data_IF_202133005519
#
_entry.id   IF_202133005519
#
_cell.length_a   1.000
_cell.length_b   1.000
_cell.length_c   1.000
_cell.angle_alpha   90.00
_cell.angle_beta   90.00
_cell.angle_gamma   90.00
#
_symmetry.space_group_name_H-M   'P 1'
#
loop_
_entity.id
_entity.type
_entity.pdbx_description
1 polymer ?
#
# COMPACT_ATOMS: atom_id res chain seq x y z
N UNK A 1 -20.16 -10.80 20.07
CA UNK A 1 -20.16 -12.32 20.80
C UNK A 1 -18.85 -11.51 20.76
N UNK A 2 -18.59 -12.36 22.08
CA UNK A 2 -17.43 -12.25 22.82
C UNK A 2 -16.93 -14.24 21.51
N UNK A 3 -16.06 -14.05 20.70
CA UNK A 3 -15.84 -15.61 20.41
C UNK A 3 -14.52 -15.79 21.44
N UNK A 4 -14.93 -16.66 22.13
CA UNK A 4 -13.84 -17.72 23.30
C UNK A 4 -13.05 -17.92 22.24
N UNK A 5 -11.75 -17.73 21.70
CA UNK A 5 -11.00 -18.76 20.81
C UNK A 5 -10.23 -19.58 22.07
N UNK A 6 -10.48 -20.67 22.15
CA UNK A 6 -10.30 -22.14 22.82
C UNK A 6 -9.24 -22.13 21.66
N UNK A 7 -7.83 -22.41 23.06
CA UNK A 7 -6.88 -23.01 22.62
C UNK A 7 -6.78 -23.90 21.28
N UNK A 8 -6.05 -22.68 20.21
CA UNK A 8 -6.11 -23.91 18.99
C UNK A 8 -5.06 -24.79 18.73
N UNK A 9 -5.47 -25.64 18.06
CA UNK A 9 -4.49 -26.88 18.00
C UNK A 9 -3.72 -26.50 16.40
N UNK A 10 -2.82 -26.07 16.06
CA UNK A 10 -2.11 -25.95 15.02
C UNK A 10 -1.52 -27.11 14.48
N UNK A 11 -1.83 -27.78 13.07
CA UNK A 11 -0.79 -28.56 12.36
C UNK A 11 -0.26 -27.41 11.65
N UNK A 12 1.29 -27.33 11.44
CA UNK A 12 2.33 -27.06 11.09
C UNK A 12 2.65 -28.09 9.90
N UNK A 13 2.48 -27.72 8.46
CA UNK A 13 2.57 -28.58 7.51
C UNK A 13 3.06 -27.63 6.31
N UNK A 14 4.35 -27.04 6.55
CA UNK A 14 5.36 -26.11 5.61
C UNK A 14 4.23 -25.50 5.17
N UNK A 15 4.13 -24.75 3.66
CA UNK A 15 3.52 -23.42 3.09
C UNK A 15 2.03 -23.36 3.26
N UNK A 16 1.59 -24.42 4.40
CA UNK A 16 0.02 -24.54 4.38
C UNK A 16 -0.49 -24.74 5.97
N UNK A 17 -1.14 -24.49 6.33
CA UNK A 17 -1.48 -24.23 7.71
C UNK A 17 -3.04 -24.52 8.30
N UNK A 18 -3.80 -25.45 8.52
CA UNK A 18 -4.98 -25.32 8.55
C UNK A 18 -5.44 -25.25 10.37
N UNK A 19 -6.32 -24.77 10.18
CA UNK A 19 -6.98 -24.36 11.62
C UNK A 19 -8.52 -24.56 12.51
N UNK A 20 -8.53 -24.65 13.17
CA UNK A 20 -9.71 -25.42 13.68
C UNK A 20 -11.14 -24.70 13.05
N UNK A 21 -12.48 -25.64 12.88
CA UNK A 21 -13.71 -25.67 12.16
C UNK A 21 -14.60 -24.36 13.28
N UNK A 22 -14.98 -23.50 12.55
CA UNK A 22 -15.42 -22.55 13.42
C UNK A 22 -17.49 -22.55 13.20
N UNK A 23 -18.05 -22.60 14.04
CA UNK A 23 -19.64 -22.39 12.91
C UNK A 23 -20.24 -20.84 13.25
N UNK A 24 -21.27 -20.69 12.54
CA UNK A 24 -20.89 -19.25 12.21
C UNK A 24 -22.95 -19.63 12.27
N UNK A 25 -23.40 -18.25 12.22
CA UNK A 25 -24.64 -18.01 12.80
C UNK A 25 -24.95 -17.26 10.97
N UNK A 26 -26.22 -17.67 10.74
CA UNK A 26 -27.12 -16.56 9.66
C UNK A 26 -27.39 -15.51 10.47
N UNK A 27 -27.35 -14.35 9.44
CA UNK A 27 -27.85 -12.80 9.52
C UNK A 27 -29.22 -12.35 9.74
N UNK A 28 -30.59 -13.75 9.75
CA UNK A 28 -31.64 -13.82 10.58
C UNK A 28 -32.28 -14.75 10.57
N UNK A 29 -32.86 -15.34 11.44
CA UNK A 29 -33.49 -15.59 12.19
C UNK A 29 -34.72 -16.49 10.90
N UNK A 30 -34.53 -17.30 10.03
CA UNK A 30 -35.01 -18.03 8.28
C UNK A 30 -34.43 -17.74 6.88
N UNK A 31 -33.01 -16.73 7.14
CA UNK A 31 -32.62 -16.96 5.58
C UNK A 31 -31.34 -17.77 5.55
N UNK A 32 -31.68 -19.26 6.40
CA UNK A 32 -30.12 -20.27 6.01
C UNK A 32 -29.74 -20.80 7.54
N UNK A 33 -29.30 -21.81 7.04
CA UNK A 33 -29.17 -22.63 8.13
C UNK A 33 -27.32 -22.23 8.66
N UNK A 34 -27.22 -22.64 10.18
CA UNK A 34 -25.69 -22.55 10.79
C UNK A 34 -24.68 -23.37 9.63
N UNK A 35 -23.65 -22.88 9.73
CA UNK A 35 -22.86 -23.26 8.47
C UNK A 35 -21.35 -23.46 9.41
N UNK A 36 -20.70 -24.49 8.99
CA UNK A 36 -19.05 -24.49 9.57
C UNK A 36 -18.18 -23.97 8.51
N UNK A 37 -16.96 -23.48 8.67
CA UNK A 37 -16.29 -23.30 7.97
C UNK A 37 -14.67 -23.38 8.99
N UNK A 38 -13.50 -24.09 8.37
CA UNK A 38 -12.31 -24.11 8.14
C UNK A 38 -11.47 -22.90 7.77
N UNK A 39 -10.41 -22.24 8.82
CA UNK A 39 -9.22 -21.42 8.33
C UNK A 39 -7.77 -22.11 7.60
N UNK A 40 -8.27 -21.93 6.51
CA UNK A 40 -6.73 -22.27 5.63
C UNK A 40 -5.50 -21.16 5.70
N UNK A 41 -4.50 -21.20 6.29
CA UNK A 41 -3.25 -20.34 5.59
C UNK A 41 -2.62 -21.08 4.72
N UNK A 42 -2.01 -19.76 3.75
CA UNK A 42 -1.35 -20.80 2.34
C UNK A 42 -1.05 -20.03 1.65
N UNK A 43 0.55 -20.10 1.31
CA UNK A 43 0.75 -19.33 0.06
C UNK A 43 0.44 -20.11 -0.89
N UNK A 44 0.11 -19.32 -1.91
CA UNK A 44 0.05 -20.13 -3.38
C UNK A 44 1.04 -19.96 -4.02
N UNK A 45 2.15 -19.20 -3.99
CA UNK A 45 3.55 -19.22 -4.59
C UNK A 45 3.89 -20.54 -4.59
N UNK A 46 4.50 -21.04 -3.06
CA UNK A 46 4.96 -22.20 -2.97
C UNK A 46 4.03 -23.15 -2.74
N UNK A 47 2.83 -23.48 -2.79
CA UNK A 47 2.03 -24.59 -2.81
C UNK A 47 1.75 -24.86 -4.47
N UNK A 48 2.24 -24.25 -5.39
CA UNK A 48 2.03 -24.08 -7.07
C UNK A 48 3.66 -24.71 -7.29
N UNK A 49 4.34 -24.37 -6.70
CA UNK A 49 5.76 -24.64 -6.98
C UNK A 49 6.10 -25.91 -6.67
N UNK A 50 5.38 -26.76 -5.65
CA UNK A 50 6.28 -27.82 -5.24
C UNK A 50 5.63 -28.80 -5.95
N UNK A 51 5.88 -30.04 -6.37
CA UNK A 51 5.32 -31.50 -6.97
C UNK A 51 4.75 -31.72 -6.11
N UNK A 52 4.99 -32.16 -4.85
CA UNK A 52 4.02 -33.43 -3.90
C UNK A 52 3.73 -31.80 -2.95
N UNK A 53 2.85 -31.33 -2.78
CA UNK A 53 2.36 -29.84 -2.54
C UNK A 53 1.09 -30.90 -2.14
N UNK A 54 0.67 -30.21 -0.44
CA UNK A 54 -0.34 -30.86 0.15
C UNK A 54 -1.33 -30.09 -0.41
N UNK A 55 -2.46 -31.52 -0.40
CA UNK A 55 -3.54 -30.29 -1.37
C UNK A 55 -4.61 -29.77 -0.27
N UNK A 56 -5.12 -28.48 -0.45
CA UNK A 56 -5.86 -27.46 0.38
C UNK A 56 -7.32 -28.18 0.46
N UNK A 57 -8.08 -28.53 -0.29
CA UNK A 57 -8.85 -29.36 -0.34
C UNK A 57 -9.47 -30.84 -0.81
N UNK A 58 -9.68 -31.81 -0.01
CA UNK A 58 -9.82 -33.25 -0.79
C UNK A 58 -10.40 -33.02 -2.07
N UNK A 59 -9.75 -33.87 -3.38
CA UNK A 59 -10.41 -33.46 -4.46
C UNK A 59 -10.54 -33.05 -5.50
N UNK A 60 -9.78 -31.62 -5.19
CA UNK A 60 -9.84 -30.13 -5.63
C UNK A 60 -8.32 -29.87 -6.00
N UNK A 61 -8.04 -29.70 -7.37
CA UNK A 61 -7.01 -29.19 -7.54
C UNK A 61 -6.73 -27.47 -6.97
N UNK A 62 -5.36 -27.37 -6.26
CA UNK A 62 -4.66 -26.22 -5.51
C UNK A 62 -4.90 -25.21 -6.76
N UNK A 63 -4.89 -25.25 -8.05
CA UNK A 63 -5.02 -24.06 -8.79
C UNK A 63 -6.45 -23.66 -9.10
N UNK A 64 -7.35 -24.99 -8.82
CA UNK A 64 -8.73 -24.36 -8.61
C UNK A 64 -9.61 -23.82 -7.27
N UNK A 65 -8.62 -23.89 -6.72
CA UNK A 65 -8.58 -22.69 -5.31
C UNK A 65 -8.34 -21.63 -6.02
N UNK A 66 -7.08 -21.17 -6.13
CA UNK A 66 -5.98 -20.14 -6.38
C UNK A 66 -7.50 -19.41 -7.58
N UNK A 67 -7.83 -19.92 -8.23
CA UNK A 67 -8.65 -19.67 -9.76
C UNK A 67 -10.14 -18.63 -8.70
N UNK A 68 -10.60 -19.52 -7.59
CA UNK A 68 -11.80 -18.89 -7.25
C UNK A 68 -11.33 -17.88 -6.32
N UNK A 69 -10.34 -17.82 -5.65
CA UNK A 69 -9.79 -16.62 -4.60
C UNK A 69 -9.73 -15.74 -5.68
N UNK A 70 -8.99 -15.57 -6.65
CA UNK A 70 -8.51 -14.35 -7.82
C UNK A 70 -10.02 -14.03 -8.07
N UNK A 71 -11.72 -15.45 -8.48
CA UNK A 71 -12.82 -14.74 -9.00
C UNK A 71 -13.35 -13.88 -7.81
N UNK A 72 -13.16 -14.43 -6.44
CA UNK A 72 -14.14 -13.68 -5.25
C UNK A 72 -13.67 -12.40 -5.13
N UNK A 73 -12.28 -11.94 -5.17
CA UNK A 73 -11.85 -10.67 -5.20
C UNK A 73 -12.37 -9.72 -6.51
N UNK A 74 -11.92 -10.58 -7.63
CA UNK A 74 -12.60 -9.76 -9.03
C UNK A 74 -13.85 -9.03 -8.59
N UNK A 75 -14.83 -10.33 -8.34
CA UNK A 75 -16.27 -10.10 -7.86
C UNK A 75 -16.55 -8.89 -7.12
N UNK A 76 -15.33 -8.80 -5.90
CA UNK A 76 -15.54 -7.66 -5.05
C UNK A 76 -14.87 -6.83 -4.99
N UNK A 77 -14.01 -6.75 -5.80
CA UNK A 77 -13.33 -5.28 -6.79
C UNK A 77 -13.34 -4.94 -8.03
N UNK A 78 -14.02 -4.04 -8.39
CA UNK A 78 -14.61 -3.47 -9.56
C UNK A 78 -13.51 -3.15 -10.38
N UNK A 79 -12.72 -1.85 -9.69
CA UNK A 79 -11.23 -0.94 -9.86
C UNK A 79 -10.43 -2.14 -9.73
N UNK A 80 -9.99 -3.35 -9.96
CA UNK A 80 -9.02 -3.73 -10.32
C UNK A 80 -8.87 -4.57 -11.22
N UNK A 81 -7.97 -4.96 -11.87
CA UNK A 81 -7.81 -6.08 -12.96
C UNK A 81 -7.66 -7.20 -12.35
N UNK A 82 -7.83 -8.58 -12.99
CA UNK A 82 -7.78 -10.20 -12.78
C UNK A 82 -6.63 -9.97 -12.88
N UNK A 83 -5.76 -9.66 -13.37
CA UNK A 83 -3.96 -9.87 -13.50
C UNK A 83 -3.16 -9.09 -12.30
N UNK A 84 -3.71 -8.30 -12.12
CA UNK A 84 -2.98 -7.45 -10.66
C UNK A 84 -3.44 -8.60 -9.35
N UNK A 85 -5.01 -8.61 -9.52
CA UNK A 85 -5.19 -9.80 -8.52
C UNK A 85 -4.48 -10.84 -8.37
N UNK A 86 -4.06 -11.11 -9.45
CA UNK A 86 -3.25 -12.66 -9.57
C UNK A 86 -1.80 -12.36 -9.23
N UNK A 87 -1.39 -11.53 -9.35
CA UNK A 87 -0.35 -10.77 -9.22
C UNK A 87 0.11 -10.48 -7.58
N UNK A 88 -0.76 -10.07 -6.82
CA UNK A 88 -1.16 -9.85 -5.19
C UNK A 88 -0.86 -11.19 -4.35
N UNK A 89 -1.68 -11.73 -5.25
CA UNK A 89 -2.35 -13.28 -4.44
C UNK A 89 -1.09 -14.51 -4.86
N UNK A 90 -0.51 -14.30 -6.03
CA UNK A 90 1.08 -15.50 -6.28
C UNK A 90 1.94 -14.59 -5.85
N UNK A 91 2.49 -13.81 -5.08
CA UNK A 91 3.45 -13.10 -4.71
C UNK A 91 4.36 -13.86 -3.66
N UNK A 92 5.76 -14.09 -3.84
CA UNK A 92 6.01 -14.98 -3.17
C UNK A 92 6.00 -14.21 -1.77
N UNK A 93 6.18 -13.05 -1.36
CA UNK A 93 6.05 -13.01 -0.19
C UNK A 93 4.16 -13.08 0.52
N UNK A 94 3.34 -13.13 -0.16
CA UNK A 94 1.79 -12.89 0.12
C UNK A 94 1.79 -14.31 0.80
N UNK A 95 0.56 -14.30 1.91
CA UNK A 95 0.33 -15.13 2.48
C UNK A 95 -1.26 -15.01 2.17
N UNK A 96 -2.27 -16.16 1.85
CA UNK A 96 -3.46 -15.96 2.22
C UNK A 96 -4.45 -16.59 3.06
N UNK A 97 -5.01 -16.11 3.52
CA UNK A 97 -6.31 -16.84 4.65
C UNK A 97 -7.53 -17.53 3.60
N UNK A 98 -7.81 -18.33 3.74
CA UNK A 98 -9.11 -18.90 2.62
C UNK A 98 -9.99 -19.81 3.81
N UNK A 99 -10.73 -18.90 3.72
CA UNK A 99 -12.10 -19.91 4.35
C UNK A 99 -13.47 -20.73 3.71
N UNK A 100 -13.11 -22.01 4.01
CA UNK A 100 -13.96 -23.35 3.52
C UNK A 100 -14.58 -23.66 4.31
N UNK A 101 -16.09 -23.74 3.83
CA UNK A 101 -17.21 -24.56 4.26
C UNK A 101 -16.95 -26.18 4.07
N UNK A 102 -17.34 -26.68 5.12
CA UNK A 102 -17.23 -28.21 5.65
C UNK A 102 -18.36 -28.91 4.04
N UNK A 103 -17.87 -29.64 3.06
CA UNK A 103 -19.11 -30.26 2.08
C UNK A 103 -19.85 -30.64 2.28
N UNK A 104 -20.61 -31.34 3.62
CA UNK A 104 -21.61 -31.75 3.96
C UNK A 104 -22.73 -30.29 4.31
N UNK A 105 -22.43 -29.31 4.75
CA UNK A 105 -23.20 -28.03 4.90
C UNK A 105 -23.74 -27.60 3.34
N UNK A 106 -22.79 -27.60 2.58
CA UNK A 106 -22.81 -27.34 1.54
C UNK A 106 -24.35 -28.42 0.47
N UNK A 107 -24.15 -29.45 0.31
CA UNK A 107 -24.83 -30.30 0.10
C UNK A 107 -26.45 -30.48 0.87
N UNK A 108 -26.33 -29.92 1.98
CA UNK A 108 -27.69 -29.79 2.63
C UNK A 108 -28.16 -28.81 2.20
N UNK A 109 -27.40 -27.62 2.67
CA UNK A 109 -28.23 -26.12 1.60
C UNK A 109 -28.51 -26.66 0.24
N UNK A 110 -28.22 -27.12 -0.98
CA UNK A 110 -28.50 -27.50 -1.91
C UNK A 110 -30.27 -28.46 -1.81
N UNK A 111 -29.70 -29.22 -1.32
CA UNK A 111 -31.22 -30.01 -0.81
C UNK A 111 -32.11 -29.37 -0.13
N UNK A 112 -32.22 -28.45 0.67
CA UNK A 112 -32.69 -27.04 1.77
C UNK A 112 -33.34 -25.89 0.52
N UNK A 113 -32.99 -25.59 -0.43
CA UNK A 113 -33.22 -24.70 -1.51
C UNK A 113 -34.49 -25.22 -2.31
N UNK A 114 -34.47 -26.87 -2.87
CA UNK A 114 -35.19 -27.28 -3.48
C UNK A 114 -36.44 -27.22 -2.99
N UNK A 115 -36.84 -27.43 -1.36
CA UNK A 115 -38.22 -27.62 -0.75
C UNK A 115 -38.81 -26.36 -0.08
N UNK A 116 -37.93 -25.21 -0.54
CA UNK A 116 -38.65 -23.77 -0.63
C UNK A 116 -39.29 -23.65 -1.69
N UNK A 117 -39.22 -24.20 -3.01
CA UNK A 117 -39.71 -23.89 -4.11
C UNK A 117 -39.39 -22.59 -4.83
N UNK A 118 -37.87 -22.14 -4.40
CA UNK A 118 -37.78 -20.57 -5.01
C UNK A 118 -36.92 -21.39 -6.53
N UNK A 119 -37.92 -21.03 -7.10
CA UNK A 119 -37.43 -20.86 -8.39
C UNK A 119 -36.55 -19.65 -8.73
N UNK A 120 -35.46 -20.10 -8.70
CA UNK A 120 -34.49 -18.93 -10.11
C UNK A 120 -35.40 -18.82 -11.16
N UNK A 121 -35.36 -16.81 -10.84
CA UNK A 121 -35.69 -16.71 -12.66
C UNK A 121 -35.67 -17.30 -14.03
N UNK A 122 -36.57 -18.20 -14.49
CA UNK A 122 -36.28 -18.34 -15.77
C UNK A 122 -36.13 -17.62 -16.72
N UNK A 123 -34.62 -16.91 -16.94
CA UNK A 123 -34.34 -16.21 -18.22
C UNK A 123 -33.52 -17.74 -18.98
N UNK A 124 -34.59 -18.24 -20.14
CA UNK A 124 -33.56 -18.72 -21.21
C UNK A 124 -32.56 -18.25 -21.73
N UNK A 125 -31.28 -19.33 -21.90
CA UNK A 125 -30.04 -18.91 -21.91
C UNK A 125 -30.59 -18.19 -23.23
N UNK A 126 -29.68 -16.68 -23.84
CA UNK A 126 -30.41 -16.09 -25.14
C UNK A 126 -29.87 -17.14 -26.07
N UNK A 127 -30.36 -17.14 -27.03
CA UNK A 127 -30.13 -17.62 -27.91
C UNK A 127 -28.90 -17.18 -28.77
N UNK A 128 -28.03 -16.96 -29.47
CA UNK A 128 -27.08 -16.55 -30.24
C UNK A 128 -27.31 -15.46 -31.18
N UNK A 129 -28.26 -14.43 -30.58
CA UNK A 129 -28.12 -13.14 -31.36
C UNK A 129 -26.98 -11.84 -31.44
N UNK A 130 -26.32 -12.09 -31.81
CA UNK A 130 -25.20 -11.02 -32.08
C UNK A 130 -26.22 -9.24 -32.06
N UNK A 131 -25.84 -9.06 -30.91
CA UNK A 131 -25.91 -7.27 -30.89
C UNK A 131 -25.90 -7.40 -29.33
N UNK A 132 -25.03 -6.39 -29.11
CA UNK A 132 -25.14 -5.54 -27.73
C UNK A 132 -25.36 -6.63 -26.56
N UNK A 133 -23.92 -7.17 -26.10
CA UNK A 133 -23.89 -7.86 -24.41
C UNK A 133 -23.44 -6.58 -23.81
N UNK A 134 -24.16 -6.05 -22.55
CA UNK A 134 -23.20 -5.53 -21.56
C UNK A 134 -22.26 -5.82 -21.32
N UNK A 135 -21.45 -6.12 -20.97
CA UNK A 135 -19.89 -6.14 -20.24
C UNK A 135 -19.79 -6.82 -19.00
N UNK A 136 -20.06 -8.56 -19.62
CA UNK A 136 -20.56 -8.63 -17.61
C UNK A 136 -19.43 -9.91 -17.85
N UNK A 137 -18.23 -9.31 -16.38
CA UNK A 137 -16.98 -9.50 -16.09
C UNK A 137 -16.59 -11.36 -15.66
N UNK A 138 -15.64 -11.46 -16.67
CA UNK A 138 -14.91 -12.71 -16.80
C UNK A 138 -15.05 -13.78 -15.40
N UNK A 139 -15.35 -13.77 -14.29
CA UNK A 139 -15.83 -14.50 -13.33
C UNK A 139 -17.10 -14.12 -12.64
N UNK A 140 -18.34 -13.27 -13.37
CA UNK A 140 -18.96 -12.77 -12.78
C UNK A 140 -20.43 -14.35 -12.85
N UNK A 141 -19.61 -15.33 -13.55
CA UNK A 141 -20.65 -16.50 -13.44
C UNK A 141 -20.04 -16.94 -12.62
N UNK A 142 -19.14 -17.70 -11.50
CA UNK A 142 -18.57 -18.38 -10.47
C UNK A 142 -19.42 -18.64 -9.39
N UNK A 143 -19.80 -17.22 -8.99
CA UNK A 143 -20.98 -17.22 -7.92
C UNK A 143 -22.32 -16.89 -7.92
N UNK A 144 -23.01 -17.04 -8.66
CA UNK A 144 -24.30 -16.79 -9.96
C UNK A 144 -25.45 -17.57 -9.16
N UNK A 145 -25.23 -18.69 -8.88
CA UNK A 145 -26.48 -19.73 -8.52
C UNK A 145 -26.72 -19.38 -6.86
N UNK A 146 -25.68 -18.94 -5.93
CA UNK A 146 -25.93 -18.83 -4.78
C UNK A 146 -26.34 -17.33 -4.23
N UNK A 147 -26.13 -16.33 -5.22
CA UNK A 147 -25.92 -15.01 -4.96
C UNK A 147 -27.23 -14.05 -5.69
N UNK A 148 -28.36 -14.62 -6.11
CA UNK A 148 -29.45 -14.02 -6.86
C UNK A 148 -30.57 -13.62 -6.66
N UNK A 149 -29.91 -13.19 -5.30
CA UNK A 149 -31.20 -11.54 -4.76
C UNK A 149 -30.33 -10.91 -4.51
N UNK A 150 -30.95 -9.50 -5.34
CA UNK A 150 -31.22 -8.21 -5.49
C UNK A 150 -29.70 -7.88 -6.26
N UNK A 151 -30.11 -7.87 -7.75
CA UNK A 151 -29.08 -6.95 -8.51
C UNK A 151 -29.14 -5.42 -8.88
N UNK A 152 -29.52 -4.38 -8.13
CA UNK A 152 -29.20 -3.18 -8.71
C UNK A 152 -28.39 -2.53 -7.97
N UNK A 153 -27.38 -2.31 -8.64
CA UNK A 153 -26.25 -1.10 -8.62
C UNK A 153 -24.83 -1.74 -9.87
N UNK A 154 -25.28 -0.81 -11.21
CA UNK A 154 -24.72 -1.00 -12.18
C UNK A 154 -24.04 0.27 -12.47
N UNK A 155 -22.79 0.47 -12.04
CA UNK A 155 -22.24 1.65 -12.56
C UNK A 155 -21.16 1.33 -13.51
N UNK A 156 -21.47 2.50 -14.43
CA UNK A 156 -21.03 2.36 -16.16
C UNK A 156 -19.08 2.59 -15.64
N UNK A 157 -18.50 1.75 -16.30
CA UNK A 157 -16.85 1.65 -16.20
C UNK A 157 -16.22 2.08 -17.41
N UNK A 158 -15.53 3.15 -17.67
CA UNK A 158 -15.07 3.76 -18.96
C UNK A 158 -13.46 3.53 -18.96
N UNK A 159 -13.36 2.35 -20.01
CA UNK A 159 -11.47 2.42 -19.33
C UNK A 159 -10.68 3.41 -20.28
N UNK A 160 -9.80 3.98 -19.67
CA UNK A 160 -8.76 4.14 -20.60
C UNK A 160 -7.52 3.57 -20.14
N UNK A 161 -6.82 2.72 -20.70
CA UNK A 161 -5.53 1.77 -21.02
C UNK A 161 -4.55 2.41 -20.94
N UNK A 162 -3.82 2.61 -19.79
CA UNK A 162 -2.39 3.27 -20.23
C UNK A 162 -1.57 1.97 -20.00
N UNK A 163 -0.70 1.59 -21.05
CA UNK A 163 -0.03 0.47 -20.95
C UNK A 163 1.44 0.54 -20.49
N UNK A 164 1.84 0.17 -19.45
CA UNK A 164 2.64 -0.02 -18.64
C UNK A 164 3.46 -1.67 -18.90
N UNK A 165 4.75 -0.95 -18.91
CA UNK A 165 5.87 -2.26 -20.19
C UNK A 165 6.04 -3.34 -18.29
N UNK A 166 5.73 -4.22 -18.76
CA UNK A 166 6.12 -5.42 -17.66
C UNK A 166 6.57 -6.13 -18.03
N UNK A 167 7.58 -7.00 -17.32
CA UNK A 167 8.68 -8.49 -17.63
C UNK A 167 8.10 -9.11 -17.95
N UNK A 168 8.79 -9.82 -18.89
CA UNK A 168 8.64 -11.05 -20.07
C UNK A 168 7.94 -12.26 -19.61
N UNK A 169 8.27 -12.63 -18.20
CA UNK A 169 8.23 -13.69 -17.67
C UNK A 169 6.69 -13.52 -16.72
N UNK A 170 6.27 -12.33 -16.46
CA UNK A 170 4.93 -12.36 -15.44
C UNK A 170 3.73 -12.79 -16.45
N UNK A 171 3.95 -11.79 -17.46
CA UNK A 171 3.10 -12.24 -18.58
C UNK A 171 3.20 -13.27 -18.80
N UNK A 172 4.12 -14.81 -19.36
CA UNK A 172 4.02 -16.06 -19.74
C UNK A 172 3.02 -16.66 -18.30
N UNK A 173 3.29 -15.99 -16.87
CA UNK A 173 2.53 -16.58 -16.12
C UNK A 173 1.01 -16.50 -15.81
N UNK A 174 0.54 -15.29 -16.35
CA UNK A 174 -0.64 -14.86 -16.41
C UNK A 174 -1.13 -15.46 -17.63
N UNK A 175 -0.48 -15.67 -18.90
CA UNK A 175 -1.48 -16.62 -20.00
C UNK A 175 -1.62 -17.92 -19.64
N UNK A 176 -0.52 -18.75 -18.82
CA UNK A 176 -0.89 -19.63 -18.20
C UNK A 176 -1.78 -20.07 -17.61
N UNK A 177 -1.81 -18.73 -16.47
CA UNK A 177 -3.26 -19.35 -15.88
C UNK A 177 -4.67 -18.75 -16.03
N UNK A 178 -4.55 -17.85 -16.84
CA UNK A 178 -5.86 -17.34 -17.90
C UNK A 178 -6.26 -18.72 -18.73
N UNK A 179 -4.89 -19.49 -19.55
CA UNK A 179 -6.00 -21.13 -19.62
C UNK A 179 -6.15 -21.81 -18.76
N UNK A 180 -5.74 -21.93 -17.72
CA UNK A 180 -6.50 -22.69 -16.66
C UNK A 180 -7.84 -21.96 -16.02
N UNK A 181 -7.91 -21.07 -16.05
CA UNK A 181 -8.97 -19.62 -15.54
C UNK A 181 -10.21 -20.17 -16.57
N UNK A 182 -10.10 -20.68 -17.79
CA UNK A 182 -11.00 -21.11 -18.49
C UNK A 182 -11.33 -22.52 -18.48
N UNK A 183 -10.66 -23.23 -18.00
CA UNK A 183 -10.82 -24.68 -18.27
C UNK A 183 -11.59 -24.73 -16.57
N UNK A 184 -11.22 -24.17 -15.69
CA UNK A 184 -12.27 -24.22 -14.59
C UNK A 184 -13.37 -23.45 -14.81
N UNK A 185 -13.42 -22.64 -15.50
CA UNK A 185 -14.77 -21.81 -15.33
C UNK A 185 -15.55 -22.99 -16.41
N UNK A 186 -15.31 -23.72 -17.33
CA UNK A 186 -15.70 -24.55 -18.10
C UNK A 186 -16.37 -25.74 -16.89
N UNK A 187 -15.73 -26.31 -16.08
CA UNK A 187 -15.83 -27.18 -15.33
C UNK A 187 -16.87 -26.35 -14.47
N UNK A 188 -16.86 -25.29 -13.73
CA UNK A 188 -18.07 -24.76 -12.85
C UNK A 188 -19.47 -24.56 -14.01
N UNK A 189 -19.70 -24.32 -15.54
CA UNK A 189 -20.56 -24.34 -16.03
C UNK A 189 -21.35 -25.61 -16.04
N UNK A 190 -20.12 -27.03 -16.37
CA UNK A 190 -20.67 -27.83 -16.39
C UNK A 190 -21.38 -28.63 -14.92
N UNK A 191 -20.81 -28.47 -13.39
CA UNK A 191 -21.12 -28.83 -12.43
C UNK A 191 -22.71 -28.01 -11.95
N UNK A 192 -22.70 -26.61 -12.31
CA UNK A 192 -23.79 -25.76 -12.61
C UNK A 192 -25.37 -26.58 -13.34
N UNK A 193 -25.00 -26.72 -14.63
CA UNK A 193 -26.02 -27.70 -16.00
C UNK A 193 -26.23 -28.71 -14.61
N UNK A 194 -25.47 -29.59 -14.41
CA UNK A 194 -26.21 -30.88 -13.43
C UNK A 194 -26.66 -30.62 -12.32
N UNK A 195 -26.29 -29.75 -12.10
CA UNK A 195 -26.70 -29.23 -10.67
C UNK A 195 -28.50 -28.34 -11.00
N UNK A 196 -28.81 -27.77 -12.35
CA UNK A 196 -30.11 -27.28 -12.63
C UNK A 196 -30.80 -28.89 -12.97
N UNK A 197 -30.09 -30.03 -13.88
CA UNK A 197 -31.24 -30.73 -14.47
C UNK A 197 -31.11 -31.83 -13.63
N UNK A 198 -30.36 -31.69 -11.98
CA UNK A 198 -31.53 -32.61 -11.05
C UNK A 198 -32.93 -32.49 -10.90
N UNK A 199 -33.51 -33.16 -10.99
CA UNK A 199 -34.70 -34.00 -10.44
C UNK A 199 -34.74 -34.32 -8.99
N UNK A 200 -35.46 -33.68 -8.37
CA UNK A 200 -36.17 -34.44 -6.55
C UNK A 200 -35.58 -36.04 -5.71
N UNK A 201 -35.21 -36.81 -6.71
CA UNK A 201 -35.46 -38.20 -6.50
C UNK A 201 -33.98 -38.89 -6.10
N UNK A 202 -32.96 -38.02 -6.72
CA UNK A 202 -31.30 -38.59 -6.53
C UNK A 202 -30.57 -37.84 -6.10
N UNK A 203 -29.56 -38.15 -4.92
CA UNK A 203 -28.54 -37.66 -4.47
C UNK A 203 -27.78 -37.04 -5.07
N UNK A 204 -27.53 -35.60 -4.89
CA UNK A 204 -26.68 -34.99 -5.24
C UNK A 204 -25.45 -35.64 -4.95
N UNK A 205 -24.53 -35.68 -6.33
CA UNK A 205 -22.75 -36.55 -6.04
C UNK A 205 -21.89 -35.16 -5.58
N UNK A 206 -21.50 -35.72 -4.89
CA UNK A 206 -19.93 -34.79 -4.01
C UNK A 206 -19.50 -34.14 -5.82
N UNK A 207 -19.35 -34.79 -6.52
CA UNK A 207 -18.45 -34.46 -8.42
C UNK A 207 -19.20 -32.85 -8.57
N UNK A 208 -20.34 -32.87 -8.13
CA UNK A 208 -21.19 -31.60 -8.54
C UNK A 208 -21.00 -30.26 -7.41
N UNK A 209 -19.64 -30.38 -6.65
CA UNK A 209 -19.56 -29.46 -5.72
C UNK A 209 -18.31 -29.22 -6.02
N UNK A 210 -18.08 -27.92 -5.91
CA UNK A 210 -16.44 -27.49 -6.77
C UNK A 210 -16.02 -26.82 -5.39
N UNK A 211 -14.37 -25.89 -5.98
CA UNK A 211 -14.41 -24.98 -5.08
C UNK A 211 -14.63 -24.20 -4.82
N UNK A 212 -15.96 -23.35 -6.09
CA UNK A 212 -16.75 -22.35 -6.49
C UNK A 212 -17.96 -21.98 -5.21
N UNK A 213 -18.23 -23.36 -4.49
CA UNK A 213 -19.46 -23.99 -3.64
C UNK A 213 -19.08 -23.78 -2.07
N UNK A 214 -17.51 -23.66 -1.69
CA UNK A 214 -16.91 -24.09 -0.97
C UNK A 214 -16.46 -22.91 -0.04
N UNK A 215 -15.53 -21.73 -0.83
CA UNK A 215 -15.40 -20.60 -0.13
C UNK A 215 -16.17 -19.93 0.12
N UNK A 216 -16.03 -19.24 0.88
CA UNK A 216 -17.10 -18.12 1.68
C UNK A 216 -16.19 -16.41 2.04
N UNK A 217 -14.86 -16.53 1.90
CA UNK A 217 -14.17 -15.96 2.12
C UNK A 217 -12.55 -16.12 2.03
N UNK A 218 -12.12 -15.03 1.69
CA UNK A 218 -10.31 -15.14 1.74
C UNK A 218 -9.77 -13.06 2.07
N UNK A 219 -8.75 -13.45 2.24
CA UNK A 219 -7.50 -12.46 2.72
C UNK A 219 -5.88 -12.79 2.22
N UNK A 220 -5.50 -11.72 2.01
CA UNK A 220 -3.98 -11.73 1.51
C UNK A 220 -3.40 -10.65 1.82
N UNK A 221 -2.73 -10.92 2.86
CA UNK A 221 -1.35 -10.08 3.56
C UNK A 221 -0.27 -10.44 3.53
N UNK A 222 0.92 -9.76 3.75
CA UNK A 222 2.08 -9.48 3.70
C UNK A 222 2.57 -8.97 4.92
N UNK A 223 3.87 -9.90 5.27
CA UNK A 223 4.64 -9.08 6.42
C UNK A 223 5.85 -8.64 6.01
N UNK A 224 6.27 -7.48 5.90
CA UNK A 224 7.22 -6.48 5.61
C UNK A 224 8.11 -5.61 6.62
N UNK A 225 9.07 -5.37 6.81
CA UNK A 225 9.95 -5.14 7.81
C UNK A 225 10.07 -3.23 7.17
N UNK A 226 9.82 -2.71 7.52
CA UNK A 226 9.79 -0.86 7.26
C UNK A 226 11.15 -0.55 7.68
N UNK A 227 12.06 0.72 6.66
CA UNK A 227 12.73 1.61 7.43
C UNK A 227 13.21 1.83 8.75
N UNK A 228 12.36 2.04 9.52
CA UNK A 228 12.09 1.99 10.83
C UNK A 228 12.43 1.06 11.52
N UNK A 229 12.54 -0.37 10.92
CA UNK A 229 13.30 -1.85 11.60
C UNK A 229 11.85 -2.25 12.57
N UNK A 230 10.75 -1.74 11.99
CA UNK A 230 9.89 -2.20 12.77
C UNK A 230 8.98 -3.21 11.62
N UNK A 231 8.20 -4.22 12.81
CA UNK A 231 7.55 -5.48 11.53
C UNK A 231 5.68 -5.25 11.48
N UNK A 232 5.68 -4.82 10.34
CA UNK A 232 4.46 -4.67 9.93
C UNK A 232 3.62 -5.71 9.24
N UNK A 233 2.49 -6.45 9.46
CA UNK A 233 1.36 -6.73 8.97
C UNK A 233 0.58 -6.42 7.95
N UNK A 234 0.38 -6.10 6.60
CA UNK A 234 -0.36 -5.46 6.03
C UNK A 234 -1.05 -6.31 4.75
N UNK A 235 -2.79 -6.11 5.17
CA UNK A 235 -3.58 -6.21 4.55
C UNK A 235 -3.28 -5.71 3.07
N UNK A 236 -3.64 -7.08 2.04
CA UNK A 236 -3.60 -6.13 0.50
C UNK A 236 -4.93 -6.75 0.14
N UNK A 237 -5.56 -7.37 0.14
CA UNK A 237 -6.81 -7.73 -0.30
C UNK A 237 -7.74 -8.50 1.03
N UNK A 238 -9.25 -8.35 1.08
CA UNK A 238 -10.32 -8.88 1.93
C UNK A 238 -11.21 -9.09 1.44
N UNK A 239 -11.88 -9.99 1.28
CA UNK A 239 -13.24 -10.32 0.34
C UNK A 239 -13.77 -11.19 1.06
N UNK A 240 -14.94 -11.12 1.43
CA UNK A 240 -16.49 -12.09 1.46
C UNK A 240 -17.64 -12.40 0.61
N UNK A 241 -17.27 -13.60 0.19
CA UNK A 241 -19.29 -13.82 -0.73
C UNK A 241 -20.30 -12.85 -0.70
N UNK A 242 -21.01 -12.49 -1.15
CA UNK A 242 -21.59 -11.91 -1.11
C UNK A 242 -22.76 -12.13 -0.21
N UNK A 243 -23.03 -13.73 -0.10
CA UNK A 243 -24.32 -14.36 0.41
C UNK A 243 -23.59 -14.80 1.81
N UNK A 244 -22.22 -14.36 2.33
CA UNK A 244 -22.19 -14.43 3.86
C UNK A 244 -21.18 -13.43 4.15
N UNK A 245 -21.84 -12.38 3.69
CA UNK A 245 -21.86 -11.14 3.99
C UNK A 245 -22.77 -10.62 5.38
N UNK A 246 -21.98 -10.04 6.75
CA UNK A 246 -22.73 -9.90 8.10
C UNK A 246 -22.94 -11.06 8.49
N UNK A 247 -22.41 -12.32 8.59
CA UNK A 247 -22.65 -13.77 9.00
C UNK A 247 -21.39 -13.61 9.90
N UNK A 248 -20.37 -13.32 9.93
CA UNK A 248 -19.48 -12.99 10.84
C UNK A 248 -18.08 -13.30 10.23
N UNK A 249 -17.95 -13.84 8.88
CA UNK A 249 -16.89 -14.28 7.98
C UNK A 249 -15.63 -13.19 8.13
N UNK A 250 -15.57 -12.01 7.84
CA UNK A 250 -14.83 -10.81 7.73
C UNK A 250 -14.28 -10.85 8.83
N UNK A 251 -15.33 -10.64 10.05
CA UNK A 251 -14.54 -10.00 11.09
C UNK A 251 -13.75 -11.30 11.70
N UNK A 252 -14.28 -12.53 11.74
CA UNK A 252 -13.53 -13.77 11.78
C UNK A 252 -11.84 -13.70 11.32
N UNK A 253 -11.65 -13.09 9.79
CA UNK A 253 -10.81 -13.44 9.36
C UNK A 253 -9.91 -12.34 9.92
N UNK A 254 -10.28 -11.00 9.72
CA UNK A 254 -9.43 -10.27 10.83
C UNK A 254 -9.22 -10.35 12.23
N UNK A 255 -9.37 -10.71 13.17
CA UNK A 255 -9.17 -11.51 14.32
C UNK A 255 -8.03 -12.72 14.20
N UNK A 256 -8.80 -13.17 12.89
CA UNK A 256 -7.21 -14.37 13.07
C UNK A 256 -5.87 -13.60 12.41
N UNK A 257 -6.15 -12.22 11.51
CA UNK A 257 -5.16 -11.99 11.13
C UNK A 257 -4.32 -11.10 12.45
N UNK A 258 -5.36 -10.69 13.86
CA UNK A 258 -4.66 -10.07 14.68
C UNK A 258 -3.80 -11.09 15.57
N UNK A 259 -3.72 -12.67 15.48
CA UNK A 259 -3.49 -13.38 16.16
C UNK A 259 -1.63 -13.85 15.71
N UNK A 260 -0.69 -13.03 16.43
CA UNK A 260 1.07 -12.95 15.95
C UNK A 260 1.31 -14.57 15.80
N UNK A 261 0.71 -15.68 16.46
CA UNK A 261 0.97 -16.98 16.46
C UNK A 261 0.73 -17.79 15.05
N UNK A 262 -0.21 -16.71 14.29
CA UNK A 262 -0.85 -17.41 12.91
C UNK A 262 0.08 -17.04 11.83
N UNK A 263 0.46 -15.43 11.82
CA UNK A 263 1.06 -14.58 11.09
C UNK A 263 2.49 -14.23 10.97
N UNK A 264 2.32 -14.55 12.50
CA UNK A 264 4.08 -14.20 12.49
C UNK A 264 4.43 -13.22 13.63
N UNK A 265 5.56 -12.87 13.98
CA UNK A 265 5.60 -11.62 15.02
C UNK A 265 5.37 -10.41 14.28
N UNK A 266 4.34 -9.46 14.41
CA UNK A 266 4.58 -8.34 14.14
C UNK A 266 4.03 -7.04 15.01
N UNK A 267 4.60 -5.84 15.00
CA UNK A 267 4.16 -4.43 15.90
C UNK A 267 2.91 -3.92 15.78
N UNK A 268 2.68 -4.07 14.48
CA UNK A 268 1.34 -3.56 13.58
C UNK A 268 0.71 -3.97 12.71
N UNK A 269 -0.73 -3.72 12.60
CA UNK A 269 -1.33 -4.20 11.86
C UNK A 269 -2.13 -3.32 10.75
N UNK A 270 -1.64 -2.90 9.26
CA UNK A 270 -1.72 -1.67 8.29
C UNK A 270 -3.05 -2.64 7.76
N UNK A 271 -4.23 -1.79 6.96
CA UNK A 271 -5.06 -1.84 6.15
C UNK A 271 -5.22 -0.77 5.57
N UNK A 272 -4.86 -0.71 3.88
CA UNK A 272 -5.50 0.18 3.07
C UNK A 272 -7.45 -0.12 2.85
N UNK A 273 -7.97 0.57 3.29
CA UNK A 273 -9.10 0.44 3.31
C UNK A 273 -10.43 1.79 2.24
N UNK A 274 -11.27 0.58 1.97
CA UNK A 274 -12.11 1.97 1.03
C UNK A 274 -12.99 2.50 2.16
N UNK A 275 -13.71 3.91 1.20
CA UNK A 275 -14.74 4.44 2.56
C UNK A 275 -15.98 3.94 2.88
N UNK A 276 -16.59 3.11 2.04
CA UNK A 276 -17.35 1.84 2.30
C UNK A 276 -16.97 1.21 2.96
N UNK A 277 -15.83 0.39 3.79
CA UNK A 277 -15.30 -0.68 4.42
C UNK A 277 -14.96 0.40 6.08
N UNK A 278 -14.56 1.53 6.06
CA UNK A 278 -13.67 2.03 7.50
C UNK A 278 -14.45 1.35 8.54
N UNK A 279 -16.19 1.45 8.49
CA UNK A 279 -16.75 1.31 9.70
C UNK A 279 -16.62 -0.30 10.30
N UNK A 280 -16.76 -1.41 9.33
CA UNK A 280 -15.95 -2.40 9.39
C UNK A 280 -14.89 -2.83 9.93
N UNK A 281 -13.97 -1.96 9.55
CA UNK A 281 -12.49 -1.91 10.12
C UNK A 281 -12.33 -1.20 11.47
N UNK A 282 -13.26 -0.25 11.91
CA UNK A 282 -13.13 0.37 13.02
C UNK A 282 -13.85 -0.14 13.87
N UNK A 283 -14.82 -1.25 13.59
CA UNK A 283 -15.56 -2.24 14.20
C UNK A 283 -14.86 -3.46 15.00
N UNK A 284 -13.90 -3.97 13.99
CA UNK A 284 -12.65 -4.43 14.54
C UNK A 284 -11.27 -3.82 14.90
N UNK A 285 -11.15 -2.89 15.61
CA UNK A 285 -10.45 -2.38 16.41
C UNK A 285 -9.22 -1.48 15.82
N UNK A 286 -9.65 -1.22 14.30
CA UNK A 286 -8.44 -0.61 13.59
C UNK A 286 -8.71 0.71 13.67
N UNK A 287 -7.78 1.94 13.99
CA UNK A 287 -7.81 2.85 14.20
C UNK A 287 -7.67 3.79 12.78
N UNK A 288 -8.53 4.96 12.36
CA UNK A 288 -7.78 5.71 11.14
C UNK A 288 -6.86 7.23 11.52
N UNK A 289 -6.72 7.23 12.95
CA UNK A 289 -6.03 8.93 13.49
C UNK A 289 -5.22 8.65 12.74
N UNK A 290 -5.40 10.05 11.87
CA UNK A 290 -4.32 10.68 11.08
C UNK A 290 -2.64 11.05 11.51
N UNK A 291 -2.60 10.95 12.85
CA UNK A 291 -1.31 11.47 13.24
C UNK A 291 -0.61 9.81 13.39
N UNK A 292 -0.93 8.85 14.11
CA UNK A 292 -0.55 7.30 14.25
C UNK A 292 -0.41 6.60 12.81
N UNK A 293 -1.16 6.89 11.84
CA UNK A 293 -1.28 6.39 10.39
C UNK A 293 -0.04 6.98 9.51
N UNK A 294 0.19 8.27 9.86
CA UNK A 294 1.14 8.82 9.69
C UNK A 294 2.53 8.20 9.48
N UNK A 295 2.60 7.64 10.28
CA UNK A 295 4.16 7.18 11.04
C UNK A 295 4.50 5.69 9.84
N UNK A 296 3.58 5.31 9.05
CA UNK A 296 3.45 4.65 8.64
C UNK A 296 3.01 4.95 6.61
N UNK A 297 3.31 5.45 6.70
CA UNK A 297 3.36 6.55 5.22
C UNK A 297 4.16 6.15 4.29
N UNK A 298 4.92 5.23 4.68
CA UNK A 298 6.07 4.41 3.67
C UNK A 298 5.70 3.36 2.96
N UNK A 299 4.46 2.83 3.85
CA UNK A 299 3.33 1.40 3.27
C UNK A 299 2.25 2.49 2.25
N UNK A 300 2.13 3.48 2.23
CA UNK A 300 1.33 4.12 1.18
C UNK A 300 1.19 3.30 -0.08
N UNK A 301 0.41 2.25 -0.45
CA UNK A 301 0.09 1.93 -1.64
C UNK A 301 -0.60 3.12 -2.44
N UNK A 302 -0.66 2.78 -4.10
CA UNK A 302 -0.97 3.65 -5.28
C UNK A 302 -2.42 3.09 -5.48
N UNK A 303 -3.12 2.96 -4.27
CA UNK A 303 -4.54 2.61 -4.09
C UNK A 303 -4.96 4.16 -4.21
N UNK A 304 -5.95 4.65 -5.07
CA UNK A 304 -6.56 5.97 -4.66
C UNK A 304 -8.25 5.77 -3.94
N UNK A 305 -8.51 6.86 -3.12
CA UNK A 305 -9.73 6.68 -2.39
C UNK A 305 -9.45 5.73 -1.06
N UNK A 306 -8.57 5.69 -0.83
CA UNK A 306 -8.25 4.49 0.34
C UNK A 306 -8.28 5.24 1.58
N UNK A 307 -8.54 4.79 2.85
CA UNK A 307 -7.96 5.83 4.11
C UNK A 307 -6.94 4.57 4.64
N UNK A 308 -5.75 4.98 5.10
CA UNK A 308 -5.04 3.78 5.66
C UNK A 308 -5.54 4.19 7.47
N UNK A 309 -5.78 2.59 8.04
CA UNK A 309 -5.87 2.63 9.11
C UNK A 309 -4.99 1.43 9.72
N UNK A 310 -4.71 1.75 10.94
CA UNK A 310 -3.79 0.66 11.85
C UNK A 310 -4.40 -0.09 13.03
N UNK A 311 -3.78 -1.29 13.85
CA UNK A 311 -4.19 -1.68 15.04
C UNK A 311 -2.90 -2.14 15.04
N UNK A 312 -2.57 -1.40 16.60
CA UNK A 312 -1.40 -1.64 17.63
C UNK A 312 -1.97 -3.38 18.23
N UNK A 313 -1.26 -3.97 18.21
CA UNK A 313 -1.51 -5.15 18.83
C UNK A 313 -0.78 -4.63 20.57
N UNK A 314 -2.05 -4.93 21.77
CA UNK A 314 -1.29 -5.22 22.91
C UNK A 314 0.05 -6.04 22.78
N UNK A 315 1.23 -4.97 24.24
CA UNK A 315 1.93 -6.00 24.75
C UNK A 315 1.85 -7.06 25.22
N UNK A 316 2.26 -8.37 24.23
CA UNK A 316 2.38 -9.62 24.62
C UNK A 316 3.09 -10.24 25.41
N UNK A 317 2.99 -9.74 26.71
CA UNK A 317 3.52 -11.46 27.68
C UNK A 317 3.89 -12.54 27.07
N UNK A 318 3.39 -12.91 25.81
CA UNK A 318 3.56 -14.27 25.38
C UNK A 318 4.87 -15.09 24.81
N UNK A 319 5.91 -13.84 24.78
CA UNK A 319 6.93 -14.00 24.84
C UNK A 319 8.24 -14.80 25.57
N UNK A 320 6.90 -15.68 26.78
CA UNK A 320 7.87 -16.38 27.45
C UNK A 320 7.93 -17.71 27.36
N UNK A 321 6.74 -18.27 26.57
CA UNK A 321 6.30 -19.74 26.59
C UNK A 321 7.14 -20.19 25.41
N UNK A 322 7.88 -20.16 24.82
CA UNK A 322 8.94 -20.95 23.94
C UNK A 322 10.01 -20.82 23.98
N UNK A 323 10.33 -21.33 25.38
CA UNK A 323 11.88 -21.96 25.43
C UNK A 323 11.50 -23.73 25.87
N UNK A 324 12.29 -24.95 25.15
CA UNK A 324 11.98 -26.00 25.21
C UNK A 324 12.83 -26.41 26.08
N UNK A 325 12.95 -26.00 27.84
CA UNK A 325 13.38 -27.14 28.56
C UNK A 325 12.54 -27.40 29.60
N UNK A 326 12.95 -29.13 29.54
CA UNK A 326 11.64 -30.12 30.07
C UNK A 326 12.72 -30.27 31.57
N UNK A 327 11.88 -30.27 32.92
CA UNK A 327 11.96 -30.07 33.91
C UNK A 327 12.46 -28.53 34.72
N UNK A 328 11.50 -28.00 35.44
CA UNK A 328 11.55 -27.53 36.38
C UNK A 328 9.87 -27.16 36.57
N UNK A 329 10.03 -28.00 38.35
CA UNK A 329 8.95 -28.47 38.90
C UNK A 329 7.72 -26.83 38.85
N UNK A 330 5.99 -26.97 39.54
CA UNK A 330 5.79 -26.23 39.94
C UNK A 330 6.01 -25.45 40.81
N UNK A 331 6.87 -24.52 41.21
CA UNK A 331 6.94 -23.70 42.37
C UNK A 331 5.99 -22.38 42.18
N UNK A 332 5.09 -22.62 42.96
CA UNK A 332 3.64 -22.40 42.55
C UNK A 332 4.03 -21.01 43.52
N UNK A 333 4.75 -20.25 43.83
CA UNK A 333 5.45 -19.13 44.39
C UNK A 333 6.32 -18.07 43.32
N UNK A 334 5.84 -17.47 42.21
CA UNK A 334 5.96 -16.51 41.26
C UNK A 334 5.68 -15.10 42.20
N UNK A 335 6.67 -14.51 42.42
CA UNK A 335 6.57 -13.21 43.13
C UNK A 335 5.63 -12.36 42.41
N UNK A 336 4.32 -12.24 43.12
CA UNK A 336 3.65 -10.73 43.05
C UNK A 336 3.74 -9.96 42.03
N UNK A 337 3.50 -9.98 40.71
CA UNK A 337 3.31 -8.94 39.60
C UNK A 337 1.85 -8.59 40.08
N UNK A 338 1.30 -7.78 41.36
CA UNK A 338 0.07 -7.17 40.96
C UNK A 338 0.03 -6.32 40.64
N UNK A 339 -0.14 -6.37 39.42
CA UNK A 339 -0.66 -5.00 38.73
C UNK A 339 -1.54 -3.85 38.74
N UNK A 340 -0.60 -3.15 39.72
CA UNK A 340 -1.59 -2.02 40.32
C UNK A 340 -2.54 -1.17 39.01
N UNK A 341 -3.68 -1.83 38.16
CA UNK A 341 -3.99 -1.11 36.92
C UNK A 341 -4.03 0.43 37.11
N UNK A 342 -4.74 0.96 38.43
CA UNK A 342 -4.85 2.19 39.20
C UNK A 342 -3.57 3.45 38.54
N UNK A 343 -2.65 2.69 39.22
CA UNK A 343 -0.46 3.41 39.51
C UNK A 343 -0.33 3.36 37.99
N UNK A 344 -0.63 2.46 37.26
CA UNK A 344 -0.04 2.12 35.80
C UNK A 344 -0.74 3.02 35.05
N UNK A 345 -2.17 3.29 35.49
CA UNK A 345 -3.01 4.29 34.45
C UNK A 345 -2.81 5.55 34.37
N UNK A 346 -2.25 6.26 35.76
CA UNK A 346 -1.48 6.93 36.39
C UNK A 346 0.04 7.46 35.78
N UNK A 347 0.10 6.33 35.66
CA UNK A 347 2.02 6.37 35.05
C UNK A 347 1.63 6.78 33.74
N UNK A 348 0.97 6.46 33.16
CA UNK A 348 0.46 6.38 31.19
C UNK A 348 0.06 7.81 31.58
N UNK A 349 -0.60 8.34 32.32
CA UNK A 349 -0.92 9.70 32.14
C UNK A 349 -0.21 10.51 31.89
N UNK A 350 0.38 10.63 33.28
CA UNK A 350 1.86 11.20 33.63
C UNK A 350 2.75 11.01 32.41
N UNK A 351 3.18 9.94 31.99
CA UNK A 351 3.91 9.93 30.69
C UNK A 351 3.51 10.49 29.15
N UNK A 352 2.21 10.48 29.40
CA UNK A 352 1.50 11.51 28.41
C UNK A 352 1.63 12.63 27.97
N UNK A 353 1.42 13.21 29.81
CA UNK A 353 1.66 14.60 29.74
C UNK A 353 3.00 15.01 29.60
N UNK A 354 4.34 14.08 29.88
CA UNK A 354 5.59 14.68 29.65
C UNK A 354 6.32 14.42 28.01
N UNK A 355 5.08 13.86 27.22
CA UNK A 355 5.42 13.24 26.07
C UNK A 355 4.92 14.96 24.79
N UNK A 356 3.59 14.79 25.72
CA UNK A 356 3.41 16.51 25.11
C UNK A 356 3.84 17.59 24.90
N UNK A 357 4.45 17.28 26.62
CA UNK A 357 5.11 19.10 26.39
C UNK A 357 6.56 18.98 26.17
N UNK A 358 7.48 18.00 26.12
CA UNK A 358 8.78 17.63 25.24
C UNK A 358 8.16 17.91 23.71
N UNK A 359 6.90 17.21 23.01
CA UNK A 359 6.85 17.39 21.72
C UNK A 359 6.66 18.89 21.51
N UNK A 360 5.54 19.75 22.22
CA UNK A 360 5.71 21.10 22.39
C UNK A 360 7.12 22.14 22.37
N UNK A 361 7.70 21.57 23.14
CA UNK A 361 8.92 22.26 22.99
C UNK A 361 9.68 22.52 21.68
N UNK A 362 9.95 20.78 21.06
CA UNK A 362 10.58 20.32 19.87
C UNK A 362 10.06 20.98 18.82
N UNK A 363 8.47 21.72 18.83
CA UNK A 363 7.77 22.73 17.89
C UNK A 363 8.14 23.52 17.88
N UNK A 364 7.92 24.24 19.20
CA UNK A 364 8.85 25.80 19.30
C UNK A 364 9.87 26.00 18.83
N UNK A 365 11.06 24.79 19.06
CA UNK A 365 12.62 24.76 18.68
C UNK A 365 12.62 24.79 16.89
N UNK A 366 12.19 23.97 16.16
CA UNK A 366 11.92 24.15 14.93
C UNK A 366 10.98 25.23 14.52
N UNK A 367 9.70 25.63 14.80
CA UNK A 367 9.47 27.11 14.47
C UNK A 367 10.80 28.13 14.67
N UNK A 368 11.21 28.35 15.61
CA UNK A 368 12.41 29.63 15.27
C UNK A 368 13.64 29.27 14.46
N UNK A 369 13.96 27.90 14.43
CA UNK A 369 14.65 27.72 13.22
C UNK A 369 14.30 28.12 11.62
N UNK A 370 12.73 27.71 11.49
CA UNK A 370 12.33 28.26 10.44
C UNK A 370 12.42 29.82 10.47
N UNK A 371 11.84 30.54 11.14
CA UNK A 371 12.13 32.28 11.49
C UNK A 371 13.20 32.41 10.79
N UNK A 372 14.67 31.77 11.68
CA UNK A 372 16.07 32.23 11.42
C UNK A 372 16.56 31.81 10.37
N UNK A 373 16.16 31.10 9.61
CA UNK A 373 16.17 30.49 7.99
C UNK A 373 15.71 31.57 7.07
N UNK A 374 14.58 31.82 7.37
CA UNK A 374 13.92 32.83 6.76
C UNK A 374 14.68 34.34 6.86
N UNK A 375 14.66 34.87 7.88
CA UNK A 375 15.77 35.95 8.06
C UNK A 375 17.17 36.14 7.86
N UNK A 376 17.82 34.80 7.58
CA UNK A 376 18.72 34.75 7.60
C UNK A 376 19.10 34.98 5.81
N UNK A 377 18.15 34.09 4.98
CA UNK A 377 17.60 34.28 3.97
C UNK A 377 17.39 35.77 2.98
N UNK A 378 16.37 36.81 4.07
CA UNK A 378 16.38 38.00 3.84
C UNK A 378 18.04 39.27 3.72
N UNK A 379 18.14 38.54 4.93
CA UNK A 379 19.88 39.11 5.01
C UNK A 379 20.80 38.89 4.19
N UNK A 380 20.48 37.55 3.58
CA UNK A 380 21.78 37.31 2.80
C UNK A 380 21.21 38.16 1.09
N UNK A 381 20.39 38.23 0.67
CA UNK A 381 19.42 38.77 -0.19
C UNK A 381 19.42 40.57 0.09
N UNK A 382 19.54 40.96 1.09
CA UNK A 382 20.16 42.55 1.13
C UNK A 382 21.82 42.86 0.57
N UNK A 383 22.25 41.90 1.76
CA UNK A 383 24.09 41.77 1.54
C UNK A 383 24.28 41.62 0.14
N UNK A 384 23.59 40.44 -0.98
CA UNK A 384 24.00 40.78 -2.29
C UNK A 384 23.61 42.23 -3.28
N UNK A 385 22.02 42.66 -3.27
CA UNK A 385 21.82 43.61 -3.15
C UNK A 385 23.06 44.89 -3.23
N UNK A 386 23.55 45.07 -1.36
CA UNK A 386 24.52 46.17 -1.49
C UNK A 386 25.94 45.67 -2.06
N UNK A 387 25.99 44.26 -2.57
CA UNK A 387 27.19 43.58 -3.18
C UNK A 387 27.21 44.45 -4.82
N UNK A 388 25.89 44.55 -4.97
CA UNK A 388 25.87 44.94 -6.64
C UNK A 388 25.89 45.90 -6.79
N UNK A 389 25.19 46.99 -5.53
CA UNK A 389 25.37 48.11 -6.11
C UNK A 389 27.25 48.85 -5.30
N UNK A 390 28.15 48.60 -4.47
CA UNK A 390 29.32 48.46 -4.58
C UNK A 390 29.99 48.31 -5.76
N UNK A 391 29.61 46.79 -6.24
CA UNK A 391 30.37 46.96 -7.64
C UNK A 391 29.75 47.71 -9.11
N UNK A 392 28.91 48.49 -8.72
CA UNK A 392 28.60 49.59 -9.75
C UNK A 392 29.19 51.01 -9.40
N UNK A 393 29.22 50.81 -8.24
CA UNK A 393 30.19 52.30 -7.84
C UNK A 393 31.59 52.17 -8.12
N UNK A 394 31.94 50.85 -7.60
CA UNK A 394 33.36 50.57 -8.05
C UNK A 394 33.92 50.46 -9.25
N UNK A 395 33.21 50.25 -10.13
CA UNK A 395 33.43 50.81 -12.06
C UNK A 395 33.14 51.83 -12.19
N UNK A 396 32.13 53.00 -11.79
CA UNK A 396 32.20 54.35 -11.66
C UNK A 396 33.35 54.95 -11.65
N UNK A 397 33.55 54.47 -10.55
CA UNK A 397 35.05 55.15 -9.91
C UNK A 397 36.17 54.82 -10.62
N UNK A 398 36.85 53.85 -11.01
CA UNK A 398 37.13 53.22 -12.18
C UNK A 398 37.14 53.92 -12.87
N UNK A 399 36.17 54.46 -13.84
CA UNK A 399 35.63 55.20 -14.91
C UNK A 399 36.28 56.94 -14.92
N UNK A 400 35.60 57.27 -13.52
CA UNK A 400 36.16 58.96 -13.35
C UNK A 400 37.80 58.36 -13.43
N UNK A 401 38.54 57.97 -12.78
CA UNK A 401 39.67 57.85 -12.22
C UNK A 401 40.55 58.01 -13.62
N UNK A 402 40.16 56.88 -14.48
CA UNK A 402 40.77 56.55 -16.10
C UNK A 402 40.57 58.16 -16.58
N UNK A 403 39.59 58.48 -16.44
CA UNK A 403 39.27 59.78 -17.44
C UNK A 403 40.43 61.22 -17.04
N UNK A 404 40.08 61.10 -15.19
CA UNK A 404 40.76 62.07 -14.82
C UNK A 404 42.50 61.61 -15.20
N UNK A 405 43.00 60.50 -15.50
CA UNK A 405 44.29 60.17 -15.81
C UNK A 405 44.51 60.39 -17.30
N UNK A 406 43.05 60.13 -18.10
CA UNK A 406 43.75 60.53 -19.48
C UNK A 406 43.81 61.83 -19.42
N UNK A 407 42.98 63.21 -19.46
CA UNK A 407 43.22 64.34 -19.00
C UNK A 407 44.63 64.98 -18.37
N UNK A 408 44.97 64.54 -17.42
CA UNK A 408 46.27 64.84 -17.20
C UNK A 408 47.61 64.55 -18.17
N UNK A 409 47.32 63.32 -18.76
CA UNK A 409 48.23 62.75 -19.73
C UNK A 409 48.13 63.57 -20.81
N UNK A 410 46.57 64.39 -21.32
CA UNK A 410 46.68 65.37 -22.54
C UNK A 410 47.17 66.20 -21.81
N UNK A 411 47.04 67.01 -20.38
CA UNK A 411 47.51 68.04 -20.28
C UNK A 411 49.01 68.45 -20.02
N UNK A 412 49.85 67.32 -19.86
CA UNK A 412 50.78 66.85 -19.98
C UNK A 412 51.93 67.16 -21.16
N UNK A 413 51.09 66.00 -22.51
CA UNK A 413 51.30 66.32 -24.05
C UNK A 413 51.14 67.33 -24.51
N UNK A 414 50.06 67.91 -24.33
CA UNK A 414 50.29 69.64 -24.44
C UNK A 414 50.62 70.83 -24.21
N UNK A 415 51.55 70.52 -22.99
CA UNK A 415 52.33 71.63 -22.36
C UNK A 415 54.05 70.92 -22.92
N UNK A 416 54.27 69.83 -22.70
CA UNK A 416 55.20 69.55 -23.90
C UNK A 416 55.72 69.95 -24.93
N UNK A 417 54.35 69.92 -25.77
CA UNK A 417 54.38 70.60 -27.07
C UNK A 417 54.40 72.26 -27.04
N UNK A 418 53.85 72.85 -26.47
CA UNK A 418 54.26 73.63 -26.20
C UNK A 418 55.78 74.61 -26.19
N UNK A 419 56.43 73.76 -25.01
CA UNK A 419 57.68 73.58 -24.61
C UNK A 419 58.68 73.50 -25.73
N UNK A 420 58.47 72.76 -26.60
CA UNK A 420 59.31 72.58 -27.94
C UNK A 420 58.71 73.56 -28.68
N UNK A 421 57.84 73.74 -29.28
CA UNK A 421 57.61 75.13 -30.30
C UNK A 421 58.37 76.37 -29.50
N UNK A 422 58.11 76.42 -28.58
CA UNK A 422 58.82 77.59 -28.07
C UNK A 422 60.49 77.22 -27.91
N UNK A 423 61.06 76.21 -28.00
CA UNK A 423 62.71 76.33 -28.07
C UNK A 423 62.96 76.06 -29.91
N UNK A 424 61.41 75.93 -30.82
CA UNK A 424 61.83 75.69 -32.27
C UNK A 424 62.03 77.61 -32.23
N UNK A 425 61.08 78.22 -31.85
CA UNK A 425 61.27 79.73 -32.02
C UNK A 425 62.04 80.47 -31.49
N UNK A 426 63.34 80.03 -30.25
CA UNK A 426 64.71 80.32 -29.80
C UNK A 426 65.38 80.09 -31.13
N UNK A 427 65.82 79.38 -31.55
CA UNK A 427 66.56 78.52 -31.91
C UNK A 427 66.31 78.86 -33.53
N UNK A 428 65.43 79.42 -34.12
CA UNK A 428 64.87 80.48 -35.26
C UNK A 428 65.56 81.84 -34.77
N UNK A 429 65.48 82.61 -33.54
CA UNK A 429 66.20 83.36 -33.63
C UNK A 429 67.38 83.70 -32.79
N UNK A 430 68.48 82.29 -32.66
CA UNK A 430 69.69 82.68 -32.62
C UNK A 430 70.78 82.45 -33.53
N UNK A 431 69.81 81.21 -34.52
CA UNK A 431 70.64 81.18 -36.45
C UNK A 431 70.35 82.13 -37.43
N UNK A 432 69.71 83.39 -35.90
CA UNK A 432 69.92 85.07 -36.87
C UNK A 432 71.02 85.54 -36.40
N UNK A 433 71.23 85.43 -34.66
CA UNK A 433 72.48 86.03 -34.44
C UNK A 433 73.94 85.49 -33.97
N UNK A 434 73.81 84.31 -34.64
CA UNK A 434 75.32 83.67 -34.75
C UNK A 434 76.35 83.73 -35.83
N UNK A 435 75.30 84.08 -37.13
CA UNK A 435 75.97 84.40 -38.30
C UNK A 435 77.08 85.90 -38.25
N UNK A 436 77.12 86.71 -37.38
CA UNK A 436 77.47 87.80 -37.93
C UNK A 436 78.69 88.07 -36.83
N UNK A 437 79.07 87.73 -36.18
CA UNK A 437 80.33 88.02 -34.85
C UNK A 437 81.59 86.85 -34.93
N UNK A 438 81.53 86.06 -36.25
CA UNK A 438 82.83 85.28 -36.83
C UNK A 438 83.93 85.53 -37.66
N UNK A 439 84.45 87.05 -38.26
CA UNK A 439 84.55 87.04 -38.94
C UNK A 439 85.59 88.39 -39.02
N UNK A 440 86.46 88.79 -37.92
CA UNK A 440 87.46 90.00 -37.37
C UNK A 440 87.76 89.34 -36.04
N UNK A 441 89.13 88.41 -36.57
CA UNK A 441 90.37 89.15 -36.06
C UNK A 441 91.68 88.18 -36.65
N UNK A 442 92.64 88.67 -36.93
CA UNK A 442 93.63 88.17 -37.37
C UNK A 442 94.43 88.63 -36.40
N UNK A 443 95.90 87.97 -35.61
CA UNK A 443 97.06 87.99 -35.50
C UNK A 443 97.36 86.47 -35.57
#
# INVERSE_FOLDING_TARGET
MSVQILRQSVIMEGSVVRLETVAFKPRRSGSRSEFTAQAIRVNFHDVLQLSDSPALVPQVENKDILSVVVALFDVSFSEMDPEEIYDIVSSPEAQAIVLLRHPTDVLEEYKSRESKGVRPSHAPPPAQSKDSVPDVGRFSEVFSDSDSEDSRDSTDSTDEAEDSAESTDKRLEWETFSSDVEEFLSKVRERRAVRHSWKQEQEILPTAMGAESLIVGAAVYRLRRLETAEKVLQLSLLATRRCYRNCGVGRYIVELLKTPALCGPYEVFLAHVEHTAVNFFTNCGLSDDTLLNEKFREVKDEWTNTTLMSYLPPFSTELQYHSPLPHAELDSNSPGFSLNLLEMELEVNMMKKKALLAYQQQAVCVMRLVQEVNTLREQLSQQMREVKSLKIELELEKKRRNRAEQQMLEYKLTTMEQLTERQLHVTDEQDYMEADDSWVESV
#
